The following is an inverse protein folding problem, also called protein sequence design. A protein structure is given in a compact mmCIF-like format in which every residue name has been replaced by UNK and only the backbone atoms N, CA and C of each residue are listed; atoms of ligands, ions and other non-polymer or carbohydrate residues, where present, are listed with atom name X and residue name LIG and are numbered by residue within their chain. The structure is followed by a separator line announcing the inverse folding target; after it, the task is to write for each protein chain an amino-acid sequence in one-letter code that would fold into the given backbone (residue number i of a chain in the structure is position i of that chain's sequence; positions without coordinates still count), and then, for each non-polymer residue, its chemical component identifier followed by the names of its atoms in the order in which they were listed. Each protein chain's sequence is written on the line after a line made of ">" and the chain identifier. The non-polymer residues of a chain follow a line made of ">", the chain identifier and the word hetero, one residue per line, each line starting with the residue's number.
data_IF_726288368278
#
_entry.id   IF_726288368278
#
_cell.length_a   1.000
_cell.length_b   1.000
_cell.length_c   1.000
_cell.angle_alpha   90.00
_cell.angle_beta   90.00
_cell.angle_gamma   90.00
#
_symmetry.space_group_name_H-M   'P 1'
#
loop_
_entity.id
_entity.type
_entity.pdbx_description
1 polymer ?
#
# COMPACT_ATOMS: atom_id res chain seq x y z
N UNK A 1 7.61 14.99 37.51
CA UNK A 1 7.98 14.60 36.28
C UNK A 1 8.83 13.20 36.73
N UNK A 2 7.96 12.48 36.36
CA UNK A 2 7.99 10.79 36.66
C UNK A 2 8.92 10.33 36.10
N UNK A 3 10.26 9.85 36.61
CA UNK A 3 11.68 9.44 35.57
C UNK A 3 11.14 7.55 35.73
N UNK A 4 10.45 6.88 34.50
CA UNK A 4 10.52 5.62 34.03
C UNK A 4 11.99 5.16 34.02
N UNK A 5 12.24 4.28 35.09
CA UNK A 5 13.41 3.74 35.42
C UNK A 5 13.05 2.24 34.94
N UNK A 6 13.45 1.37 33.94
CA UNK A 6 12.99 0.17 33.69
C UNK A 6 14.30 -0.82 34.30
N UNK A 7 13.80 -1.34 35.70
CA UNK A 7 14.86 -2.18 36.14
C UNK A 7 13.78 -3.34 36.13
N UNK A 8 14.69 -4.51 34.96
CA UNK A 8 14.40 -5.67 34.69
C UNK A 8 15.97 -5.95 34.14
N UNK A 9 16.78 -6.98 35.61
CA UNK A 9 17.37 -7.87 35.20
C UNK A 9 17.34 -9.03 34.79
N UNK A 10 17.51 -9.74 33.80
CA UNK A 10 17.13 -11.25 33.42
C UNK A 10 15.96 -11.29 32.88
N UNK A 11 14.94 -10.45 32.36
CA UNK A 11 13.88 -11.39 32.12
C UNK A 11 13.68 -11.61 30.70
N UNK A 12 13.04 -12.56 30.02
CA UNK A 12 13.09 -13.14 29.16
C UNK A 12 11.25 -12.44 28.65
N UNK A 13 10.83 -11.95 27.85
CA UNK A 13 9.75 -11.21 27.49
C UNK A 13 9.51 -12.34 26.12
N UNK A 14 8.52 -13.12 25.90
CA UNK A 14 8.23 -13.68 24.60
C UNK A 14 6.65 -13.12 24.11
N UNK A 15 7.00 -12.26 23.18
CA UNK A 15 5.95 -11.54 22.77
C UNK A 15 5.34 -12.19 21.47
N UNK A 16 4.01 -12.83 21.55
CA UNK A 16 3.72 -13.72 20.94
C UNK A 16 2.43 -12.68 19.87
N UNK A 17 2.44 -12.60 18.65
CA UNK A 17 1.36 -12.16 17.87
C UNK A 17 0.12 -13.16 17.34
N UNK A 18 -0.85 -12.97 18.13
CA UNK A 18 -1.70 -14.02 17.19
C UNK A 18 -2.30 -13.01 15.99
N UNK A 19 -2.13 -13.59 14.94
CA UNK A 19 -2.76 -13.31 13.73
C UNK A 19 -4.17 -13.84 13.91
N UNK A 20 -5.31 -13.00 14.06
CA UNK A 20 -6.42 -13.51 13.55
C UNK A 20 -6.41 -13.30 12.33
N UNK A 21 -7.24 -14.44 11.93
CA UNK A 21 -6.90 -15.39 10.82
C UNK A 21 -7.63 -14.14 9.74
N UNK A 22 -6.74 -14.39 8.52
CA UNK A 22 -6.77 -13.46 7.16
C UNK A 22 -8.61 -12.99 7.11
N UNK A 23 -9.64 -12.72 7.71
CA UNK A 23 -10.87 -12.93 7.28
C UNK A 23 -11.27 -12.27 8.03
N UNK A 24 -11.53 -10.76 7.28
CA UNK A 24 -12.77 -10.06 6.95
C UNK A 24 -13.09 -9.11 8.68
N UNK A 25 -12.35 -8.92 9.59
CA UNK A 25 -12.24 -7.55 10.21
C UNK A 25 -10.51 -6.99 10.23
N UNK A 26 -10.73 -5.95 9.58
CA UNK A 26 -9.65 -5.20 9.20
C UNK A 26 -8.96 -4.40 9.98
N UNK A 27 -9.17 -4.71 11.59
CA UNK A 27 -8.93 -3.61 12.87
C UNK A 27 -7.50 -3.69 12.92
N UNK A 28 -6.60 -2.53 13.31
CA UNK A 28 -5.54 -2.43 13.38
C UNK A 28 -4.99 -2.86 14.69
N UNK A 29 -5.92 -3.07 15.49
CA UNK A 29 -5.73 -3.87 17.03
C UNK A 29 -5.10 -5.22 16.81
N UNK A 30 -3.94 -5.45 17.89
CA UNK A 30 -3.53 -6.85 18.68
C UNK A 30 -3.06 -6.60 19.96
N UNK A 31 -3.21 -7.65 20.99
CA UNK A 31 -3.12 -7.71 21.45
C UNK A 31 -1.62 -8.96 22.09
N UNK A 32 -0.91 -8.41 22.81
CA UNK A 32 0.05 -9.63 23.50
C UNK A 32 -0.29 -10.20 24.52
N UNK A 33 0.74 -11.06 25.14
CA UNK A 33 0.56 -11.59 26.02
C UNK A 33 2.06 -11.39 27.18
N UNK A 34 1.63 -10.91 28.43
CA UNK A 34 2.96 -10.75 29.15
C UNK A 34 2.72 -11.75 30.69
N UNK A 35 4.65 -12.14 30.72
CA UNK A 35 4.06 -13.38 31.75
C UNK A 35 5.88 -12.68 32.45
N UNK A 36 5.47 -12.30 33.41
CA UNK A 36 6.73 -11.55 34.10
C UNK A 36 7.20 -12.36 34.97
N UNK A 37 6.64 -13.20 35.69
CA UNK A 37 7.07 -14.83 36.48
C UNK A 37 6.26 -16.05 36.22
N UNK A 38 6.87 -16.95 35.94
CA UNK A 38 6.14 -18.56 36.19
C UNK A 38 5.27 -18.35 36.71
N UNK A 39 5.47 -18.03 38.51
CA UNK A 39 3.89 -18.71 39.63
C UNK A 39 3.08 -17.24 39.46
N UNK A 40 3.05 -16.45 38.19
CA UNK A 40 1.71 -15.50 38.13
C UNK A 40 1.29 -15.81 37.19
N UNK A 41 -0.37 -15.75 36.64
CA UNK A 41 -1.25 -15.78 35.77
C UNK A 41 -0.45 -14.85 34.70
N UNK A 42 -0.63 -15.01 33.58
CA UNK A 42 0.10 -14.19 32.09
C UNK A 42 -1.41 -12.84 32.46
N UNK A 43 -0.71 -11.70 31.76
CA UNK A 43 -1.28 -10.72 31.72
C UNK A 43 -1.76 -10.33 30.12
N UNK A 44 -2.24 -9.61 29.76
CA UNK A 44 -2.44 -9.42 28.38
C UNK A 44 -3.01 -7.79 28.11
N UNK A 45 -2.00 -7.13 27.02
CA UNK A 45 -2.05 -5.82 27.38
C UNK A 45 -2.74 -5.97 25.45
N UNK A 46 -3.29 -4.44 25.10
CA UNK A 46 -3.73 -4.25 23.60
C UNK A 46 -3.07 -3.19 22.96
N UNK A 47 -3.14 -3.05 21.88
CA UNK A 47 -1.81 -1.95 21.28
C UNK A 47 -2.33 -1.94 19.68
N UNK A 48 -2.28 -0.73 18.96
CA UNK A 48 -2.61 -0.76 17.39
C UNK A 48 -1.30 -0.66 16.80
N UNK A 49 -1.06 -1.05 15.83
CA UNK A 49 -0.27 -0.78 15.03
C UNK A 49 -0.86 0.17 13.86
N UNK A 50 -0.04 1.41 14.25
CA UNK A 50 -0.52 2.90 13.47
C UNK A 50 0.47 3.21 12.46
N UNK A 51 0.19 3.85 11.44
CA UNK A 51 1.55 4.64 10.24
C UNK A 51 2.88 5.02 11.22
N UNK A 52 2.23 6.02 12.44
CA UNK A 52 3.25 6.14 12.96
C UNK A 52 3.67 5.61 14.06
N UNK A 53 3.62 4.60 14.25
CA UNK A 53 4.34 2.95 14.76
C UNK A 53 2.81 2.53 15.84
N UNK A 54 3.46 2.10 17.37
CA UNK A 54 2.49 1.33 17.84
C UNK A 54 1.86 2.52 19.15
N UNK A 55 0.74 2.31 18.74
CA UNK A 55 0.17 3.45 20.14
C UNK A 55 -0.90 2.38 20.71
N UNK A 56 -1.14 2.79 22.32
CA UNK A 56 -2.78 2.74 22.52
C UNK A 56 -4.04 3.02 22.48
N UNK A 57 -3.83 3.99 21.04
CA UNK A 57 -5.20 4.64 20.27
C UNK A 57 -5.38 4.13 19.04
N UNK A 58 -6.45 3.97 18.55
CA UNK A 58 -6.47 3.54 17.34
C UNK A 58 -6.11 4.59 16.07
N UNK A 59 -6.43 6.23 16.71
CA UNK A 59 -6.43 7.49 16.43
C UNK A 59 -4.74 8.15 16.55
N UNK A 60 -3.92 8.37 15.88
CA UNK A 60 -2.51 9.33 16.62
C UNK A 60 -2.81 10.80 15.86
N UNK A 61 -2.91 11.88 16.97
CA UNK A 61 -2.77 12.61 16.46
C UNK A 61 -1.42 13.24 16.77
N UNK A 62 -0.89 13.36 14.71
CA UNK A 62 0.23 13.81 14.73
C UNK A 62 0.17 15.49 15.15
N UNK A 63 0.76 15.72 16.70
CA UNK A 63 0.93 16.92 16.54
C UNK A 63 2.16 17.96 15.04
N UNK A 64 1.31 18.55 14.25
CA UNK A 64 2.36 19.39 13.03
C UNK A 64 2.95 20.28 14.17
N UNK A 65 4.02 20.02 14.17
CA UNK A 65 4.87 21.09 15.12
C UNK A 65 5.12 22.30 13.95
N UNK A 66 3.84 23.20 13.95
CA UNK A 66 4.61 24.53 13.82
C UNK A 66 6.06 25.16 13.17
N UNK A 67 6.79 24.88 12.14
CA UNK A 67 7.68 25.99 11.91
C UNK A 67 9.00 25.40 12.58
N UNK A 68 9.71 24.56 12.33
CA UNK A 68 11.08 24.45 12.00
C UNK A 68 11.65 23.37 10.90
N UNK A 69 11.57 24.13 9.63
CA UNK A 69 12.67 23.69 8.42
C UNK A 69 13.09 22.71 8.29
N UNK A 70 12.26 21.55 8.27
CA UNK A 70 12.48 20.50 7.26
C UNK A 70 11.38 19.67 6.56
N UNK A 71 12.26 20.34 4.61
CA UNK A 71 10.80 19.83 3.77
C UNK A 71 10.85 18.19 3.87
N UNK A 72 10.01 17.77 4.60
CA UNK A 72 9.66 16.32 4.55
C UNK A 72 9.08 16.12 3.41
N UNK A 73 8.69 17.19 2.23
CA UNK A 73 8.50 16.97 1.26
C UNK A 73 9.10 16.66 -0.28
N UNK A 74 10.74 16.92 0.01
CA UNK A 74 11.60 16.38 -0.91
C UNK A 74 11.70 15.12 -0.35
N UNK A 75 11.80 14.88 0.79
CA UNK A 75 12.35 13.23 0.96
C UNK A 75 11.38 12.48 0.47
N UNK A 76 9.90 12.70 0.25
CA UNK A 76 8.94 11.80 0.22
C UNK A 76 8.53 11.74 -1.32
N UNK A 77 9.16 12.54 -2.67
CA UNK A 77 9.45 13.23 -3.59
C UNK A 77 9.80 11.86 -4.69
N UNK A 78 11.05 11.11 -3.70
CA UNK A 78 11.87 10.37 -3.79
C UNK A 78 11.12 8.55 -3.49
N UNK A 79 10.49 8.26 -3.39
CA UNK A 79 9.34 7.34 -2.75
C UNK A 79 8.29 7.43 -3.26
N UNK A 80 8.11 8.22 -4.19
CA UNK A 80 6.61 8.04 -5.17
C UNK A 80 7.13 7.44 -6.07
N UNK A 81 8.18 6.04 -6.06
CA UNK A 81 8.13 4.85 -7.12
C UNK A 81 6.79 4.41 -7.06
N UNK A 82 5.52 5.52 -7.46
CA UNK A 82 4.07 4.83 -8.30
C UNK A 82 4.70 3.77 -8.85
N UNK A 83 4.36 2.54 -8.13
CA UNK A 83 3.87 1.08 -9.22
C UNK A 83 3.37 1.31 -10.27
N UNK A 84 3.93 1.79 -11.40
CA UNK A 84 3.24 2.32 -12.55
C UNK A 84 3.54 0.55 -13.20
N UNK A 85 2.11 0.27 -12.97
CA UNK A 85 1.83 -0.73 -13.46
C UNK A 85 1.49 -0.69 -14.73
N UNK A 86 2.75 -1.81 -16.01
CA UNK A 86 3.15 -1.52 -17.35
C UNK A 86 2.24 -2.15 -18.07
N UNK A 87 1.80 -1.58 -19.65
CA UNK A 87 0.73 -1.65 -20.21
C UNK A 87 0.71 -3.37 -20.58
N UNK A 88 2.01 -3.83 -20.51
CA UNK A 88 2.04 -5.19 -20.28
C UNK A 88 1.40 -6.43 -19.78
N UNK A 89 1.27 -5.99 -18.78
CA UNK A 89 0.05 -6.64 -17.45
C UNK A 89 -1.21 -6.71 -18.00
N UNK A 90 -1.45 -5.74 -18.80
CA UNK A 90 -3.05 -6.04 -19.28
C UNK A 90 -3.10 -6.90 -20.33
N UNK A 91 -4.16 -8.13 -19.98
CA UNK A 91 -4.20 -8.84 -20.68
C UNK A 91 -4.50 -8.67 -22.38
N UNK A 92 -3.33 -9.76 -23.05
CA UNK A 92 -3.63 -8.97 -24.51
C UNK A 92 -2.55 -8.17 -25.11
N UNK A 93 -1.96 -7.57 -23.98
CA UNK A 93 -0.81 -6.44 -24.78
C UNK A 93 0.76 -7.25 -24.15
N UNK A 94 1.04 -7.55 -25.51
CA UNK A 94 2.28 -7.49 -24.86
C UNK A 94 3.38 -6.81 -25.39
N UNK A 95 4.66 -6.90 -25.48
CA UNK A 95 6.41 -5.74 -25.60
C UNK A 95 5.63 -5.03 -27.27
N UNK A 96 5.53 -5.92 -27.57
CA UNK A 96 5.37 -5.46 -29.35
C UNK A 96 3.75 -4.34 -29.74
N UNK A 97 3.12 -4.54 -28.77
CA UNK A 97 1.62 -3.80 -28.62
C UNK A 97 2.10 -2.64 -27.45
N UNK A 98 2.21 -2.81 -26.93
CA UNK A 98 2.95 -1.78 -25.91
C UNK A 98 4.19 -0.80 -26.26
N UNK A 99 4.64 -1.33 -27.00
CA UNK A 99 5.76 -0.49 -27.75
C UNK A 99 4.82 0.70 -29.03
N UNK A 100 3.82 -0.15 -29.86
CA UNK A 100 2.71 0.95 -30.73
C UNK A 100 2.41 1.61 -29.75
N UNK A 101 1.44 1.34 -28.67
CA UNK A 101 0.91 2.28 -28.07
C UNK A 101 1.89 3.41 -27.59
N UNK A 102 3.05 3.15 -26.47
CA UNK A 102 3.59 4.20 -26.32
C UNK A 102 3.85 5.39 -27.27
N UNK A 103 4.33 4.62 -28.84
CA UNK A 103 4.58 5.21 -29.89
C UNK A 103 3.71 6.09 -30.53
N UNK A 104 2.64 5.83 -30.20
CA UNK A 104 1.04 6.99 -30.42
C UNK A 104 0.27 7.21 -28.89
N UNK A 105 1.73 7.95 -28.11
CA UNK A 105 1.26 8.62 -26.93
C UNK A 105 0.46 8.10 -25.99
N UNK A 106 0.35 6.55 -26.01
CA UNK A 106 0.07 6.02 -24.53
C UNK A 106 0.77 5.25 -23.88
N UNK A 107 1.11 6.08 -22.73
CA UNK A 107 2.39 5.82 -21.71
C UNK A 107 1.99 4.55 -20.54
N UNK A 108 0.67 5.06 -20.55
CA UNK A 108 -0.24 4.47 -18.97
C UNK A 108 -1.36 3.96 -19.02
N UNK A 109 -1.91 3.42 -18.08
CA UNK A 109 -3.32 2.64 -18.14
C UNK A 109 -4.38 4.09 -18.30
N UNK A 110 -4.39 5.13 -17.16
CA UNK A 110 -5.13 6.00 -17.63
C UNK A 110 -5.41 6.59 -18.82
N UNK A 111 -3.98 7.01 -19.16
CA UNK A 111 -4.14 7.23 -20.92
C UNK A 111 -5.20 6.06 -22.16
N UNK A 112 -4.61 4.86 -21.55
CA UNK A 112 -5.40 3.87 -22.33
C UNK A 112 -6.64 3.53 -22.06
N UNK A 113 -7.26 4.01 -20.83
CA UNK A 113 -8.71 3.91 -20.56
C UNK A 113 -9.80 5.26 -20.59
N UNK A 114 -9.06 6.13 -21.17
CA UNK A 114 -9.75 7.76 -21.71
C UNK A 114 -9.57 7.59 -23.06
N UNK A 115 -8.90 6.92 -23.77
CA UNK A 115 -8.47 7.22 -25.28
C UNK A 115 -9.48 6.64 -25.77
N UNK A 116 -10.20 7.21 -26.60
CA UNK A 116 -11.30 6.26 -27.98
C UNK A 116 -10.54 4.93 -28.61
N UNK A 117 -11.67 4.52 -28.52
CA UNK A 117 -11.60 3.29 -29.44
C UNK A 117 -11.16 2.72 -30.94
N UNK A 118 -11.54 4.25 -31.26
CA UNK A 118 -11.73 4.06 -33.16
C UNK A 118 -10.86 4.89 -33.26
N UNK A 119 -10.49 5.73 -32.70
CA UNK A 119 -9.29 6.73 -32.95
C UNK A 119 -7.86 5.87 -33.06
N UNK A 120 -8.50 4.60 -32.01
CA UNK A 120 -6.92 4.02 -31.48
C UNK A 120 -6.34 2.88 -32.84
N UNK A 121 -8.00 2.44 -33.35
CA UNK A 121 -7.96 1.58 -34.44
C UNK A 121 -7.60 1.78 -35.64
N UNK A 122 -7.73 3.03 -35.76
CA UNK A 122 -7.43 3.74 -37.33
C UNK A 122 -5.99 4.17 -37.20
N UNK A 123 -5.07 4.62 -35.75
CA UNK A 123 -3.88 5.14 -35.75
C UNK A 123 -3.09 3.72 -36.16
N UNK A 124 -3.22 2.34 -35.19
CA UNK A 124 -3.07 1.05 -34.56
C UNK A 124 -3.30 0.02 -35.76
N UNK A 125 -2.39 -0.07 -36.80
CA UNK A 125 -2.83 -1.04 -37.75
C UNK A 125 -2.40 -2.40 -37.15
N UNK A 126 -3.73 -3.06 -37.41
CA UNK A 126 -3.79 -4.50 -37.03
C UNK A 126 -4.88 -4.82 -35.60
N UNK A 127 -4.93 -3.56 -35.27
CA UNK A 127 -6.07 -3.67 -33.94
C UNK A 127 -7.65 -3.52 -34.26
N UNK A 128 -8.01 -3.96 -33.90
CA UNK A 128 -9.72 -3.86 -33.80
C UNK A 128 -10.23 -3.05 -32.43
N UNK A 129 -11.28 -2.33 -33.12
CA UNK A 129 -11.88 -1.71 -31.81
C UNK A 129 -12.59 -2.19 -30.52
N UNK A 130 -12.84 -3.82 -30.97
CA UNK A 130 -13.43 -4.74 -30.08
C UNK A 130 -12.31 -5.16 -29.45
N UNK A 131 -11.24 -5.65 -29.38
CA UNK A 131 -9.71 -5.62 -28.57
C UNK A 131 -9.46 -4.19 -27.76
N UNK A 132 -9.17 -2.88 -28.09
CA UNK A 132 -8.69 -2.18 -27.57
C UNK A 132 -10.15 -1.60 -26.24
N UNK A 133 -11.35 -1.89 -26.42
CA UNK A 133 -12.55 -2.10 -25.43
C UNK A 133 -12.06 -2.80 -24.01
N UNK A 134 -11.89 -4.97 -25.05
CA UNK A 134 -11.15 -5.65 -24.03
C UNK A 134 -10.10 -4.95 -22.88
N UNK A 135 -8.96 -4.74 -23.66
CA UNK A 135 -7.91 -3.73 -22.89
C UNK A 135 -8.50 -2.73 -21.88
N UNK A 136 -9.50 -1.96 -22.27
CA UNK A 136 -10.00 -0.88 -21.28
C UNK A 136 -11.00 -1.32 -20.41
N UNK A 137 -11.39 -2.53 -20.65
CA UNK A 137 -12.08 -3.11 -19.32
C UNK A 137 -11.14 -4.19 -18.43
N UNK A 138 -10.04 -4.44 -18.57
CA UNK A 138 -8.88 -5.09 -18.27
C UNK A 138 -8.19 -3.73 -17.28
N UNK A 139 -7.84 -3.08 -17.87
CA UNK A 139 -6.81 -1.55 -17.48
C UNK A 139 -7.68 -1.00 -16.29
N UNK A 140 -9.13 -0.90 -16.42
CA UNK A 140 -9.48 -0.73 -14.98
C UNK A 140 -10.34 -1.68 -13.77
N UNK A 141 -10.03 -3.10 -14.42
CA UNK A 141 -10.04 -4.42 -13.42
C UNK A 141 -8.70 -4.01 -12.42
N UNK A 142 -7.50 -3.43 -13.07
CA UNK A 142 -6.40 -3.01 -12.65
C UNK A 142 -6.20 -2.25 -11.39
N UNK A 143 -6.54 -0.98 -12.48
CA UNK A 143 -6.45 0.22 -11.63
C UNK A 143 -7.67 0.34 -10.16
N UNK A 144 -8.36 -0.31 -9.87
CA UNK A 144 -9.47 -0.73 -9.38
C UNK A 144 -9.54 -1.80 -7.92
N UNK A 145 -8.23 -2.26 -7.71
CA UNK A 145 -8.00 -3.59 -7.35
C UNK A 145 -6.62 -3.11 -6.09
#
# INVERSE_FOLDING_TARGET
>A
MDHFQIVAHGCHFRVMFKTKGFSSNNSLKRRAVIVDAPDLPPEECEFFITSAGIADTENVEILKIEDSVLDYKELYKEIETSEKVPLTDVKGIGNGTAENLCSNGINTLNELINANPEELSTKISGISTTKILEWQVYAKSLIKS
#
